data_IF_975801839243
#
_entry.id   IF_975801839243
#
_cell.length_a   1.000
_cell.length_b   1.000
_cell.length_c   1.000
_cell.angle_alpha   90.00
_cell.angle_beta   90.00
_cell.angle_gamma   90.00
#
_symmetry.space_group_name_H-M   'P 1'
#
loop_
_entity.id
_entity.type
_entity.pdbx_description
1 polymer ?
#
# COMPACT_ATOMS: atom_id res chain seq x y z
N UNK A 1 5.23 -53.06 9.07
CA UNK A 1 4.59 -51.81 9.64
C UNK A 1 5.04 -51.63 10.53
N UNK A 2 5.65 -51.93 11.84
CA UNK A 2 6.07 -50.85 12.71
C UNK A 2 7.24 -50.11 12.36
N UNK A 3 8.26 -50.51 11.78
CA UNK A 3 9.13 -49.33 11.14
C UNK A 3 8.03 -47.79 10.56
N UNK A 4 7.29 -48.46 9.57
CA UNK A 4 7.05 -47.09 9.22
C UNK A 4 6.82 -45.96 10.08
N UNK A 5 5.46 -46.56 11.39
CA UNK A 5 4.53 -45.84 11.92
C UNK A 5 5.47 -45.36 13.14
N UNK A 6 6.93 -45.62 13.55
CA UNK A 6 8.33 -44.98 14.07
C UNK A 6 8.49 -43.88 13.33
N UNK A 7 8.62 -44.20 12.20
CA UNK A 7 9.14 -43.32 11.08
C UNK A 7 8.35 -41.57 11.20
N UNK A 8 7.11 -42.36 10.96
CA UNK A 8 6.18 -41.24 10.70
C UNK A 8 5.82 -40.47 12.27
N UNK A 9 5.76 -41.27 13.52
CA UNK A 9 5.91 -40.33 14.80
C UNK A 9 7.30 -39.47 14.72
N UNK A 10 8.36 -40.05 14.73
CA UNK A 10 9.42 -39.19 14.35
C UNK A 10 9.23 -37.95 13.56
N UNK A 11 9.10 -38.04 12.25
CA UNK A 11 8.82 -36.61 11.41
C UNK A 11 7.85 -35.76 11.81
N UNK A 12 6.51 -36.55 12.64
CA UNK A 12 5.22 -35.35 13.37
C UNK A 12 6.12 -34.93 14.66
N UNK A 13 6.98 -35.95 15.24
CA UNK A 13 7.47 -34.30 16.59
C UNK A 13 8.51 -33.31 16.13
N UNK A 14 9.47 -33.96 15.52
CA UNK A 14 10.40 -33.34 14.39
C UNK A 14 9.67 -32.28 13.93
N UNK A 15 8.59 -31.86 13.36
CA UNK A 15 7.67 -30.97 12.47
C UNK A 15 7.06 -30.04 13.84
N UNK A 16 6.36 -30.69 14.85
CA UNK A 16 5.75 -30.37 15.48
C UNK A 16 6.93 -29.09 16.48
N UNK A 17 7.93 -30.16 16.71
CA UNK A 17 8.97 -29.11 17.97
C UNK A 17 9.62 -27.66 16.82
N UNK A 18 9.86 -27.95 15.56
CA UNK A 18 10.21 -26.84 14.76
C UNK A 18 9.20 -26.01 14.47
N UNK A 19 7.97 -26.15 14.63
CA UNK A 19 6.74 -24.95 14.21
C UNK A 19 6.38 -24.58 15.95
N UNK A 20 7.00 -25.14 17.08
CA UNK A 20 7.24 -24.33 18.77
C UNK A 20 8.42 -23.41 18.40
N UNK A 21 9.68 -23.99 17.77
CA UNK A 21 10.70 -23.17 18.05
C UNK A 21 10.82 -21.91 17.46
N UNK A 22 10.42 -21.93 16.23
CA UNK A 22 9.80 -20.84 15.26
C UNK A 22 9.00 -19.61 16.13
N UNK A 23 7.89 -20.41 16.27
CA UNK A 23 6.90 -19.31 17.25
C UNK A 23 7.47 -19.00 18.59
N UNK A 24 8.72 -19.36 19.27
CA UNK A 24 9.17 -19.50 20.60
C UNK A 24 9.97 -17.68 20.12
N UNK A 25 10.81 -18.09 19.20
CA UNK A 25 12.16 -16.94 18.68
C UNK A 25 10.82 -15.65 17.91
N UNK A 26 9.52 -16.06 18.06
CA UNK A 26 8.59 -14.72 17.36
C UNK A 26 7.93 -14.56 18.62
N UNK A 27 8.61 -14.20 19.52
CA UNK A 27 7.91 -13.59 20.56
C UNK A 27 7.37 -12.02 20.10
N UNK A 28 5.95 -12.29 20.02
CA UNK A 28 5.40 -10.71 19.49
C UNK A 28 5.27 -9.28 20.47
N UNK A 29 6.34 -8.56 19.94
CA UNK A 29 6.41 -7.55 20.58
C UNK A 29 5.05 -6.85 20.84
N UNK A 30 5.00 -6.39 22.00
CA UNK A 30 3.69 -6.12 21.93
C UNK A 30 3.59 -4.74 20.88
N UNK A 31 3.17 -4.55 20.26
CA UNK A 31 2.88 -3.19 18.71
C UNK A 31 2.34 -2.04 20.22
N UNK A 32 3.29 -0.87 20.01
CA UNK A 32 3.50 0.54 20.79
C UNK A 32 2.07 1.07 19.86
N UNK A 33 0.80 0.79 19.61
CA UNK A 33 -0.44 0.97 19.57
C UNK A 33 -0.54 2.80 19.33
N UNK A 34 -0.21 3.88 19.98
CA UNK A 34 -0.52 4.64 20.52
C UNK A 34 -0.08 5.86 19.44
N UNK A 35 1.05 5.52 18.27
CA UNK A 35 1.71 6.64 17.30
C UNK A 35 1.28 6.19 15.99
N UNK A 36 0.80 4.59 16.12
CA UNK A 36 0.68 4.14 14.58
C UNK A 36 -0.75 3.98 14.26
N UNK A 37 -1.71 4.04 15.48
CA UNK A 37 -3.01 4.39 15.50
C UNK A 37 -3.43 5.56 15.03
N UNK A 38 -2.60 6.84 14.95
CA UNK A 38 -3.16 8.15 14.88
C UNK A 38 -2.27 8.43 13.37
N UNK A 39 -1.05 7.70 13.12
CA UNK A 39 -0.76 8.49 11.83
C UNK A 39 -2.22 7.54 10.26
N UNK A 40 -2.57 6.16 10.82
CA UNK A 40 -3.45 5.55 10.18
C UNK A 40 -4.81 6.55 9.77
N UNK A 41 -5.48 7.01 10.84
CA UNK A 41 -6.09 7.79 11.37
C UNK A 41 -6.11 8.82 10.44
N UNK A 42 -5.40 9.82 9.93
CA UNK A 42 -4.99 11.14 9.26
C UNK A 42 -4.79 10.63 7.60
N UNK A 43 -4.25 9.64 7.80
CA UNK A 43 -4.17 8.91 6.40
C UNK A 43 -5.67 8.42 5.63
N UNK A 44 -6.27 7.92 6.54
CA UNK A 44 -7.81 8.03 6.25
C UNK A 44 -8.16 8.76 6.29
N UNK A 45 -8.22 10.13 6.63
CA UNK A 45 -8.83 11.52 6.48
C UNK A 45 -8.59 11.90 5.38
N UNK A 46 -6.61 12.15 4.78
CA UNK A 46 -6.49 12.49 3.67
C UNK A 46 -6.88 11.83 2.57
N UNK A 47 -6.87 10.66 2.78
CA UNK A 47 -7.48 9.88 0.67
C UNK A 47 -8.80 10.53 0.98
N UNK A 48 -9.84 10.59 2.40
CA UNK A 48 -10.78 11.12 2.06
C UNK A 48 -11.06 12.33 1.17
N UNK A 49 -10.53 13.37 2.06
CA UNK A 49 -10.33 14.72 1.07
C UNK A 49 -9.72 14.71 -0.37
N UNK A 50 -8.84 13.74 -0.48
CA UNK A 50 -8.46 13.72 -2.07
C UNK A 50 -9.16 13.01 -3.30
N UNK A 51 -9.93 12.30 -2.58
CA UNK A 51 -11.25 11.49 -3.24
C UNK A 51 -11.95 12.51 -3.64
N UNK A 52 -12.96 13.50 -2.89
CA UNK A 52 -13.44 14.71 -2.86
C UNK A 52 -13.57 15.87 -3.88
N UNK A 53 -12.02 16.05 -3.88
CA UNK A 53 -11.45 17.02 -4.97
C UNK A 53 -11.40 16.65 -6.05
N UNK A 54 -10.62 14.98 -6.36
CA UNK A 54 -10.82 14.43 -7.73
C UNK A 54 -12.38 14.28 -8.13
N UNK A 55 -13.41 13.97 -7.48
CA UNK A 55 -14.54 13.89 -7.80
C UNK A 55 -15.22 15.51 -8.24
N UNK A 56 -14.77 16.67 -7.48
CA UNK A 56 -15.40 17.99 -7.90
C UNK A 56 -14.89 18.32 -9.24
N UNK A 57 -13.20 18.55 -9.10
CA UNK A 57 -12.49 18.39 -10.03
C UNK A 57 -13.18 17.81 -11.87
N UNK A 58 -13.30 16.45 -11.49
CA UNK A 58 -14.12 15.58 -12.57
C UNK A 58 -15.25 16.07 -13.05
N UNK A 59 -16.05 16.20 -12.28
CA UNK A 59 -17.35 17.21 -12.05
C UNK A 59 -17.21 18.63 -13.04
N UNK A 60 -16.22 18.96 -12.62
CA UNK A 60 -16.60 20.64 -13.24
C UNK A 60 -16.11 20.11 -14.40
N UNK A 61 -15.27 19.20 -15.00
CA UNK A 61 -14.46 18.95 -16.10
C UNK A 61 -15.87 18.21 -17.11
N UNK A 62 -16.93 17.55 -16.10
CA UNK A 62 -17.51 16.79 -17.05
C UNK A 62 -18.61 18.58 -17.69
N UNK A 63 -18.97 19.28 -16.59
CA UNK A 63 -19.89 20.10 -17.11
C UNK A 63 -19.14 21.41 -18.50
N UNK A 64 -17.95 21.33 -17.98
CA UNK A 64 -17.24 22.28 -19.10
C UNK A 64 -17.02 21.64 -20.14
N UNK A 65 -16.79 20.24 -20.36
CA UNK A 65 -16.98 19.32 -21.79
C UNK A 65 -18.20 19.37 -22.43
N UNK A 66 -19.41 19.26 -21.59
CA UNK A 66 -20.79 19.13 -21.70
C UNK A 66 -21.37 20.41 -22.30
N UNK A 67 -20.76 21.51 -22.08
CA UNK A 67 -20.89 22.71 -22.30
C UNK A 67 -20.32 23.37 -23.77
N UNK A 68 -18.64 22.70 -23.60
CA UNK A 68 -18.14 22.94 -25.35
C UNK A 68 -18.63 22.31 -26.44
N UNK A 69 -18.51 20.92 -26.09
CA UNK A 69 -18.71 19.62 -26.98
C UNK A 69 -20.10 18.93 -27.23
N UNK A 70 -20.50 19.10 -25.79
CA UNK A 70 -21.95 18.96 -25.88
C UNK A 70 -23.24 18.92 -26.87
N UNK A 71 -22.64 19.90 -27.25
CA UNK A 71 -23.90 21.18 -28.43
C UNK A 71 -23.59 20.87 -30.32
N UNK A 72 -22.58 20.27 -30.07
CA UNK A 72 -21.79 19.94 -31.62
C UNK A 72 -22.61 18.63 -31.58
N UNK A 73 -23.44 18.72 -32.78
CA UNK A 73 -23.98 17.40 -33.22
C UNK A 73 -23.63 16.43 -33.44
N UNK A 74 -22.34 15.35 -32.98
CA UNK A 74 -21.28 14.40 -33.40
C UNK A 74 -21.58 13.13 -33.69
N UNK A 75 -21.83 13.07 -35.24
CA UNK A 75 -22.51 12.33 -35.36
C UNK A 75 -22.33 10.64 -35.52
N UNK A 76 -20.98 10.33 -34.99
CA UNK A 76 -21.04 9.09 -34.49
C UNK A 76 -21.55 8.41 -32.96
N UNK A 77 -21.72 10.26 -32.11
CA UNK A 77 -22.34 9.36 -31.02
C UNK A 77 -23.37 10.14 -31.05
N UNK A 78 -24.60 9.31 -31.18
CA UNK A 78 -25.78 9.51 -31.42
C UNK A 78 -25.99 10.16 -29.86
N UNK A 79 -27.40 11.07 -30.83
CA UNK A 79 -27.96 12.07 -29.51
C UNK A 79 -28.38 10.49 -28.79
N UNK A 80 -28.54 10.42 -27.70
CA UNK A 80 -28.61 9.86 -26.37
C UNK A 80 -29.37 10.54 -26.25
N UNK A 81 -31.33 10.32 -26.28
CA UNK A 81 -32.48 10.65 -25.55
C UNK A 81 -32.96 10.26 -24.24
N UNK A 82 -31.76 10.03 -23.72
CA UNK A 82 -31.84 9.43 -22.19
C UNK A 82 -31.50 10.82 -21.12
N UNK A 83 -32.98 11.69 -21.55
CA UNK A 83 -33.21 13.09 -20.54
C UNK A 83 -33.16 12.37 -19.38
N UNK A 84 -31.89 12.03 -18.86
CA UNK A 84 -32.27 11.38 -17.27
C UNK A 84 -30.52 10.61 -17.12
N UNK A 85 -29.50 11.76 -17.80
CA UNK A 85 -28.12 11.04 -16.90
C UNK A 85 -28.31 12.29 -15.78
N UNK A 86 -29.06 11.84 -14.85
CA UNK A 86 -28.89 12.31 -13.73
C UNK A 86 -27.74 12.98 -13.52
N UNK A 87 -26.93 14.59 -13.10
CA UNK A 87 -25.61 14.43 -12.61
C UNK A 87 -25.02 13.88 -11.67
N UNK A 88 -26.22 13.25 -10.92
CA UNK A 88 -25.74 11.71 -9.77
C UNK A 88 -25.29 10.55 -10.27
N UNK A 89 -25.21 10.26 -11.29
CA UNK A 89 -25.47 9.22 -12.31
C UNK A 89 -23.61 9.07 -12.18
N UNK A 90 -23.24 10.71 -13.32
CA UNK A 90 -21.96 10.81 -13.65
C UNK A 90 -20.82 11.12 -12.63
N UNK A 91 -21.50 11.56 -11.53
CA UNK A 91 -20.96 11.46 -10.07
C UNK A 91 -20.15 10.24 -9.25
N UNK A 92 -21.56 9.55 -9.47
CA UNK A 92 -21.10 8.30 -9.03
C UNK A 92 -20.28 7.06 -9.64
N UNK A 93 -20.59 6.96 -10.90
CA UNK A 93 -19.24 6.42 -11.96
C UNK A 93 -17.70 7.09 -11.44
N UNK A 94 -17.76 8.66 -11.20
CA UNK A 94 -16.13 8.85 -11.11
C UNK A 94 -16.08 8.46 -9.39
N UNK A 95 -17.08 8.45 -8.92
CA UNK A 95 -16.12 7.84 -7.21
C UNK A 95 -16.01 6.40 -7.39
N UNK A 96 -16.99 5.80 -7.89
CA UNK A 96 -16.82 3.83 -7.77
C UNK A 96 -15.15 4.28 -8.91
N UNK A 97 -15.23 4.68 -9.56
CA UNK A 97 -13.63 5.05 -10.53
C UNK A 97 -12.13 5.17 -9.30
N UNK A 98 -12.77 6.32 -8.88
CA UNK A 98 -11.49 6.73 -8.03
C UNK A 98 -11.34 5.87 -6.52
N UNK A 99 -12.49 4.78 -5.66
CA UNK A 99 -12.44 4.28 -4.81
C UNK A 99 -11.44 2.70 -5.39
N UNK A 100 -11.55 2.65 -6.60
CA UNK A 100 -10.42 1.76 -7.28
C UNK A 100 -8.99 2.03 -7.41
N UNK A 101 -9.07 3.49 -7.58
CA UNK A 101 -7.22 3.76 -8.07
C UNK A 101 -6.34 3.86 -7.02
N UNK A 102 -7.41 4.66 -5.47
CA UNK A 102 -6.49 4.51 -4.55
C UNK A 102 -5.60 3.94 -3.68
N UNK A 103 -6.55 2.35 -4.04
CA UNK A 103 -5.25 1.17 -3.43
C UNK A 103 -4.21 1.06 -4.24
N UNK A 104 -4.56 0.96 -5.35
CA UNK A 104 -3.37 0.57 -6.78
C UNK A 104 -2.06 1.88 -6.74
N UNK A 105 -2.74 3.05 -6.69
CA UNK A 105 -1.92 4.22 -6.55
C UNK A 105 -1.19 4.37 -5.56
N UNK A 106 -1.27 4.24 -3.94
CA UNK A 106 -1.05 4.20 -2.73
C UNK A 106 0.05 2.76 -2.73
N UNK A 107 -0.40 1.50 -3.10
CA UNK A 107 0.54 0.52 -3.14
C UNK A 107 1.52 0.93 -4.06
N UNK A 108 2.12 1.24 -5.46
CA UNK A 108 2.49 1.61 -6.25
C UNK A 108 3.79 2.61 -5.61
N UNK A 109 2.90 3.95 -4.93
CA UNK A 109 3.53 5.17 -4.18
C UNK A 109 4.08 4.08 -3.19
N UNK A 110 4.12 3.42 -2.31
CA UNK A 110 5.09 2.59 -1.25
C UNK A 110 5.88 2.25 -1.79
N UNK A 111 5.55 0.96 -2.97
CA UNK A 111 6.70 0.57 -3.64
C UNK A 111 7.53 1.31 -4.03
N UNK A 112 7.84 2.39 -4.82
CA UNK A 112 8.11 3.18 -5.25
C UNK A 112 8.91 4.23 -3.84
N UNK A 113 8.97 4.64 -2.82
CA UNK A 113 8.98 5.40 -1.70
C UNK A 113 9.94 4.38 -0.84
N UNK A 114 9.75 2.82 -0.85
CA UNK A 114 10.59 1.97 -0.38
C UNK A 114 11.82 1.50 -1.15
N UNK A 115 12.10 1.46 -2.41
CA UNK A 115 12.66 1.41 -3.28
C UNK A 115 13.61 2.60 -3.27
N UNK A 116 13.34 4.12 -3.21
CA UNK A 116 14.09 4.71 -2.95
C UNK A 116 14.88 5.52 -1.80
N UNK A 117 14.31 4.65 -0.79
CA UNK A 117 14.76 4.91 0.42
C UNK A 117 16.12 3.63 0.69
N UNK A 118 15.81 2.62 -0.18
CA UNK A 118 17.05 1.38 -0.01
C UNK A 118 18.08 2.21 -1.31
N UNK A 119 17.74 2.58 -2.41
CA UNK A 119 18.61 3.89 -2.73
C UNK A 119 19.41 4.36 -1.82
N UNK A 120 18.95 5.19 -1.38
CA UNK A 120 19.20 5.94 -0.28
C UNK A 120 20.72 5.55 0.26
N UNK A 121 20.04 3.99 0.99
CA UNK A 121 21.26 3.77 2.01
C UNK A 121 22.17 3.31 1.22
N UNK A 122 22.12 2.66 -0.50
CA UNK A 122 22.96 1.91 -0.71
C UNK A 122 24.53 2.75 -1.66
N UNK A 123 23.50 4.19 -0.95
CA UNK A 123 24.88 5.68 -1.77
C UNK A 123 25.33 6.27 -0.82
N UNK A 124 24.67 5.51 0.30
CA UNK A 124 25.28 6.82 1.93
C UNK A 124 27.24 5.91 1.92
N UNK A 125 28.25 6.54 1.66
CA UNK A 125 29.09 6.09 2.07
C UNK A 125 29.65 6.37 3.28
N UNK A 126 29.02 7.29 4.22
CA UNK A 126 29.35 6.94 5.58
C UNK A 126 29.11 5.92 6.51
N UNK A 127 28.65 4.74 5.69
CA UNK A 127 27.84 3.52 6.11
C UNK A 127 29.65 2.44 5.42
N UNK A 128 30.41 2.99 5.06
CA UNK A 128 31.39 1.76 4.11
C UNK A 128 32.02 1.43 5.25
N UNK A 129 32.30 0.05 5.25
CA UNK A 129 33.09 -0.59 6.17
C UNK A 129 34.87 -1.03 5.60
N UNK A 130 35.60 -0.05 5.98
CA UNK A 130 36.86 0.39 5.29
C UNK A 130 37.49 -0.88 5.46
N UNK A 131 37.19 -2.07 6.42
CA UNK A 131 38.35 -3.19 6.47
C UNK A 131 38.00 -4.16 5.43
N UNK A 132 36.76 -4.62 5.01
CA UNK A 132 36.51 -5.19 3.97
C UNK A 132 35.82 -4.61 2.61
N UNK A 133 35.43 -3.38 2.06
CA UNK A 133 35.02 -2.58 1.19
C UNK A 133 33.77 -3.39 1.16
N UNK A 134 32.97 -3.48 1.87
CA UNK A 134 31.41 -3.81 1.72
C UNK A 134 30.62 -2.78 2.00
N UNK A 135 29.84 -2.35 1.36
CA UNK A 135 29.18 -1.60 1.61
C UNK A 135 27.61 -1.87 2.18
N UNK A 136 27.10 -1.33 2.96
CA UNK A 136 25.53 -1.29 3.44
C UNK A 136 24.28 -1.89 2.83
N UNK A 137 23.87 -2.93 2.53
CA UNK A 137 22.98 -3.09 1.55
C UNK A 137 21.24 -3.36 2.35
N UNK A 138 20.61 -2.40 1.77
CA UNK A 138 19.28 -2.63 2.41
C UNK A 138 18.92 -3.94 1.86
N UNK A 139 18.61 -5.21 2.39
CA UNK A 139 17.95 -6.15 1.83
C UNK A 139 16.08 -6.33 2.01
N UNK A 140 15.68 -5.55 2.86
CA UNK A 140 14.56 -5.44 3.36
C UNK A 140 14.07 -4.10 3.68
N UNK A 141 13.22 -3.49 2.81
CA UNK A 141 12.76 -1.80 3.03
C UNK A 141 11.46 -1.91 4.23
N UNK A 142 11.35 -3.02 3.93
CA UNK A 142 9.87 -3.27 5.54
C UNK A 142 10.60 -2.78 6.90
N UNK A 143 11.76 -3.16 7.21
CA UNK A 143 12.26 -2.96 8.19
C UNK A 143 13.28 -1.32 8.35
N UNK A 144 12.84 -0.78 7.38
CA UNK A 144 13.58 0.61 7.58
C UNK A 144 12.50 1.26 8.52
N UNK A 145 11.06 1.21 8.67
CA UNK A 145 9.75 1.55 9.18
C UNK A 145 10.09 1.06 10.99
N UNK A 146 10.40 0.10 11.36
CA UNK A 146 10.34 -0.38 12.65
C UNK A 146 12.45 -0.06 12.95
N UNK A 147 13.42 0.36 12.14
CA UNK A 147 14.73 1.28 12.48
C UNK A 147 13.91 2.06 13.45
N UNK A 148 13.19 3.09 13.03
CA UNK A 148 12.52 4.32 13.47
C UNK A 148 11.80 3.91 14.82
N UNK A 149 11.32 3.25 14.69
CA UNK A 149 10.41 3.10 16.03
C UNK A 149 11.54 2.37 17.27
N UNK A 150 12.68 2.22 17.36
CA UNK A 150 13.79 1.89 18.36
C UNK A 150 13.37 3.01 19.20
N UNK A 151 12.82 2.91 20.38
CA UNK A 151 13.26 4.21 21.32
C UNK A 151 14.74 4.44 21.66
N UNK A 152 15.19 5.57 21.34
CA UNK A 152 16.24 6.06 21.87
C UNK A 152 16.52 6.00 22.97
N UNK A 153 17.55 5.07 23.16
CA UNK A 153 18.07 4.31 24.48
C UNK A 153 18.85 5.15 24.88
N UNK A 154 18.61 6.00 26.18
CA UNK A 154 19.75 6.32 27.10
C UNK A 154 20.74 5.25 27.15
#
# INVERSE_FOLDING_TARGET
MLSTIIHWFCLLSFLVCGRTLLRRTQSSHPLRRSKVENVTNVQILVVSLLLLVMSLVSCVGAIFWNDGYGRADIWYIGKKDYDCHSFGFDILAFVILYHNFIPIILLATLEIAKYIQALFINWDEDMHFKGNNVYATARTSNLNEELGQLPEGK
#
